data_IF_903273050677
#
_entry.id   IF_903273050677
#
_cell.length_a   1.000
_cell.length_b   1.000
_cell.length_c   1.000
_cell.angle_alpha   90.00
_cell.angle_beta   90.00
_cell.angle_gamma   90.00
#
_symmetry.space_group_name_H-M   'P 1'
#
loop_
_entity.id
_entity.type
_entity.pdbx_description
1 polymer ?
#
# COMPACT_ATOMS: atom_id res chain seq x y z
N UNK A 1 -5.35 -14.92 51.06
CA UNK A 1 -4.75 -13.60 51.22
C UNK A 1 -3.41 -13.79 50.69
N UNK A 2 -3.40 -13.12 49.32
CA UNK A 2 -1.65 -13.13 48.48
C UNK A 2 -0.92 -11.68 49.45
N UNK A 3 -0.19 -11.89 50.34
CA UNK A 3 0.71 -10.81 51.09
C UNK A 3 1.37 -10.34 49.83
N UNK A 4 1.39 -8.68 49.71
CA UNK A 4 1.69 -7.67 49.03
C UNK A 4 2.90 -7.61 49.65
N UNK A 5 3.94 -7.56 48.87
CA UNK A 5 5.45 -6.74 49.44
C UNK A 5 5.35 -5.73 48.85
N UNK A 6 5.25 -4.74 49.32
CA UNK A 6 5.01 -3.17 48.77
C UNK A 6 6.50 -2.63 48.24
N UNK A 7 7.50 -3.03 48.73
CA UNK A 7 9.44 -3.00 48.35
C UNK A 7 9.54 -3.78 47.09
N UNK A 8 8.67 -4.93 46.58
CA UNK A 8 8.75 -5.70 45.56
C UNK A 8 8.24 -5.30 44.19
N UNK A 9 7.31 -4.11 44.62
CA UNK A 9 6.95 -3.00 43.73
C UNK A 9 7.06 -2.24 43.36
N UNK A 10 8.23 -1.44 43.65
CA UNK A 10 9.06 -0.55 43.26
C UNK A 10 9.95 -0.58 42.11
N UNK A 11 9.27 0.10 40.74
CA UNK A 11 9.81 0.21 39.61
C UNK A 11 11.36 0.35 39.64
N UNK A 12 11.99 -0.24 38.82
CA UNK A 12 13.49 -0.46 38.59
C UNK A 12 13.05 0.17 37.22
N UNK A 13 14.38 0.90 36.84
CA UNK A 13 15.46 1.12 35.98
C UNK A 13 15.30 -0.20 35.10
N UNK A 14 14.68 0.25 33.62
CA UNK A 14 14.72 -0.89 32.39
C UNK A 14 16.05 -1.59 31.73
N UNK A 15 16.34 -2.76 31.78
CA UNK A 15 17.65 -3.07 31.15
C UNK A 15 17.44 -2.84 29.60
N UNK A 16 17.91 -1.44 29.22
CA UNK A 16 17.48 -1.18 28.01
C UNK A 16 18.27 -2.23 26.65
N UNK A 17 19.75 -2.87 27.16
CA UNK A 17 19.89 -3.89 26.54
C UNK A 17 19.47 -5.14 26.10
N UNK A 18 18.90 -5.63 27.24
CA UNK A 18 17.81 -6.84 26.96
C UNK A 18 16.46 -6.41 26.62
N UNK A 19 15.73 -5.51 26.90
CA UNK A 19 14.66 -4.68 26.69
C UNK A 19 14.32 -4.89 24.84
N UNK A 20 15.76 -4.41 24.35
CA UNK A 20 16.46 -3.88 22.67
C UNK A 20 16.45 -5.55 22.01
N UNK A 21 16.74 -6.09 22.67
CA UNK A 21 17.05 -7.96 22.20
C UNK A 21 15.74 -8.39 22.36
N UNK A 22 14.91 -8.37 23.26
CA UNK A 22 13.73 -8.78 23.27
C UNK A 22 12.41 -8.21 22.28
N UNK A 23 12.56 -7.04 21.94
CA UNK A 23 11.93 -6.07 21.03
C UNK A 23 12.56 -5.99 19.76
N UNK A 24 13.30 -6.58 19.31
CA UNK A 24 14.01 -6.82 18.09
C UNK A 24 13.89 -8.35 17.92
N UNK A 25 13.67 -8.80 18.79
CA UNK A 25 13.26 -10.63 18.41
C UNK A 25 11.42 -10.60 18.14
N UNK A 26 10.98 -9.57 18.85
CA UNK A 26 9.61 -9.44 18.59
C UNK A 26 9.20 -8.72 17.82
N UNK A 27 10.30 -7.86 16.98
CA UNK A 27 9.97 -7.18 15.36
C UNK A 27 8.69 -5.96 15.99
N UNK A 28 8.80 -5.75 17.76
CA UNK A 28 8.48 -4.06 18.24
C UNK A 28 9.00 -3.22 18.26
N UNK A 29 9.62 -2.57 16.81
CA UNK A 29 10.26 -1.40 16.41
C UNK A 29 9.62 -0.43 17.18
N UNK A 30 7.97 0.11 17.16
CA UNK A 30 7.64 1.23 17.38
C UNK A 30 7.85 1.30 18.96
N UNK A 31 8.20 0.82 19.60
CA UNK A 31 8.44 0.22 21.52
C UNK A 31 9.72 0.21 21.90
N UNK A 32 10.86 0.10 21.02
CA UNK A 32 12.57 0.26 20.86
C UNK A 32 12.30 1.70 21.42
N UNK A 33 11.52 3.25 20.12
CA UNK A 33 11.70 4.01 19.74
C UNK A 33 11.13 4.71 21.24
N UNK A 34 9.72 4.35 21.76
CA UNK A 34 8.88 4.84 22.70
C UNK A 34 9.30 4.92 23.80
N UNK A 35 10.16 3.65 24.34
CA UNK A 35 10.71 3.27 25.64
C UNK A 35 12.23 3.47 26.05
N UNK A 36 12.72 2.85 24.65
CA UNK A 36 14.24 3.39 25.10
C UNK A 36 14.52 4.37 24.60
N UNK A 37 14.26 5.57 24.02
CA UNK A 37 14.68 6.89 23.57
C UNK A 37 14.13 7.47 24.44
N UNK A 38 14.74 7.70 25.59
CA UNK A 38 14.95 8.42 26.69
C UNK A 38 15.33 10.15 26.37
N UNK A 39 14.52 11.44 26.43
CA UNK A 39 15.50 12.76 26.81
C UNK A 39 16.18 13.16 25.68
N UNK A 40 15.86 13.88 24.88
CA UNK A 40 16.38 15.82 25.28
C UNK A 40 14.82 16.09 24.99
N UNK A 41 14.96 16.95 26.10
CA UNK A 41 14.06 18.02 26.71
C UNK A 41 12.87 18.52 26.74
N UNK A 42 11.72 18.46 27.78
CA UNK A 42 10.41 18.54 27.56
C UNK A 42 10.37 19.98 26.84
N UNK A 43 9.53 20.12 25.45
CA UNK A 43 8.84 21.43 25.05
C UNK A 43 7.53 21.34 25.94
N UNK A 44 7.18 22.60 26.37
CA UNK A 44 5.59 22.33 27.08
C UNK A 44 4.56 22.51 25.83
N UNK A 45 4.29 21.68 25.33
CA UNK A 45 2.62 21.59 24.41
C UNK A 45 2.46 20.24 23.60
N UNK A 46 1.99 19.15 24.50
CA UNK A 46 1.48 18.25 23.22
C UNK A 46 0.76 16.93 24.79
N UNK A 47 -0.98 17.83 24.52
CA UNK A 47 -1.53 16.62 25.14
C UNK A 47 -1.47 15.32 24.58
N UNK A 48 -0.76 14.65 25.53
CA UNK A 48 -1.05 12.81 24.95
C UNK A 48 -2.07 12.17 24.35
N UNK A 49 -1.99 11.70 23.08
CA UNK A 49 -3.08 11.50 22.13
C UNK A 49 -3.94 10.18 23.49
N UNK A 50 -4.71 10.09 23.37
CA UNK A 50 -6.15 9.17 24.11
C UNK A 50 -5.84 7.97 23.45
N UNK A 51 -5.19 7.09 23.89
CA UNK A 51 -5.19 6.04 22.83
C UNK A 51 -6.63 5.16 22.51
N UNK A 52 -7.96 5.51 22.38
CA UNK A 52 -9.17 5.74 22.34
C UNK A 52 -9.90 6.45 21.51
N UNK A 53 -9.30 7.62 21.25
CA UNK A 53 -10.06 8.46 19.96
C UNK A 53 -9.85 7.75 18.65
N UNK A 54 -11.19 7.77 18.49
CA UNK A 54 -11.69 7.63 17.19
C UNK A 54 -10.85 8.54 16.19
N UNK A 55 -10.32 8.38 15.12
CA UNK A 55 -10.02 9.71 14.30
C UNK A 55 -10.99 10.77 13.45
N UNK A 56 -11.09 11.62 13.09
CA UNK A 56 -11.86 12.47 12.73
C UNK A 56 -12.84 11.68 11.45
N UNK A 57 -13.74 11.00 11.40
CA UNK A 57 -14.55 10.17 10.64
C UNK A 57 -15.17 11.33 9.27
N UNK A 58 -15.44 12.58 9.95
CA UNK A 58 -16.29 13.50 9.16
C UNK A 58 -15.90 14.83 9.65
N UNK A 59 -14.84 14.81 8.23
CA UNK A 59 -14.25 16.35 8.07
C UNK A 59 -15.66 16.50 6.52
N UNK A 60 -15.90 17.35 6.18
CA UNK A 60 -16.68 18.08 5.41
C UNK A 60 -16.19 18.58 4.41
N UNK A 61 -15.20 17.56 3.35
CA UNK A 61 -14.71 18.55 1.97
C UNK A 61 -15.87 17.24 0.70
N UNK A 62 -16.23 18.41 -0.29
CA UNK A 62 -17.17 18.16 -1.03
C UNK A 62 -15.95 17.41 -2.16
N UNK A 63 -15.94 16.15 -2.03
CA UNK A 63 -15.45 15.58 -3.28
C UNK A 63 -15.46 13.83 -3.01
N UNK A 64 -15.85 12.96 -3.58
CA UNK A 64 -16.08 11.29 -3.51
C UNK A 64 -14.87 11.25 -3.06
N UNK A 65 -14.58 10.61 -1.76
CA UNK A 65 -13.25 10.20 -1.07
C UNK A 65 -13.64 8.59 -0.99
N UNK A 66 -13.36 7.98 -2.06
CA UNK A 66 -13.12 6.54 -2.65
C UNK A 66 -11.68 6.08 -1.95
N UNK A 67 -11.44 6.07 -0.90
CA UNK A 67 -10.32 5.66 0.12
C UNK A 67 -10.52 4.20 -0.41
N UNK A 68 -9.24 3.69 -0.73
CA UNK A 68 -9.40 2.14 -1.09
C UNK A 68 -8.87 1.47 0.50
N UNK A 69 -9.53 0.95 0.74
CA UNK A 69 -9.43 0.26 2.32
C UNK A 69 -7.86 -0.09 2.55
N UNK A 70 -6.73 -0.65 1.50
CA UNK A 70 -5.72 -0.85 1.61
C UNK A 70 -4.83 0.43 1.88
N UNK A 71 -4.95 1.40 0.86
CA UNK A 71 -3.90 2.09 1.18
C UNK A 71 -4.14 3.25 2.86
N UNK A 72 -5.21 2.82 3.56
CA UNK A 72 -5.18 3.58 4.98
C UNK A 72 -4.23 2.93 6.38
N UNK A 73 -3.67 1.67 5.44
CA UNK A 73 -2.60 0.86 6.41
C UNK A 73 -0.94 1.45 5.96
N UNK A 74 -1.26 1.87 4.64
CA UNK A 74 0.46 2.18 3.97
C UNK A 74 0.45 3.67 4.48
N UNK A 75 -0.34 4.65 5.34
CA UNK A 75 0.16 5.97 5.69
C UNK A 75 0.37 6.13 7.01
N UNK A 76 0.88 5.58 7.59
CA UNK A 76 1.55 5.59 8.86
C UNK A 76 2.82 4.84 9.56
N UNK A 77 3.74 5.10 8.39
CA UNK A 77 5.28 4.75 8.61
C UNK A 77 6.00 5.94 9.69
N UNK A 78 6.26 5.44 10.65
CA UNK A 78 7.56 6.40 11.55
C UNK A 78 8.44 6.72 10.29
N UNK A 79 8.94 7.80 10.36
CA UNK A 79 10.05 8.66 9.69
C UNK A 79 11.65 8.33 10.53
N UNK A 80 12.21 8.38 9.49
CA UNK A 80 13.37 7.67 9.86
C UNK A 80 14.08 7.19 11.22
N UNK A 81 14.02 5.90 10.87
CA UNK A 81 15.05 4.86 11.35
C UNK A 81 15.98 4.79 10.28
N UNK A 82 17.42 5.72 10.20
CA UNK A 82 18.94 5.62 9.38
C UNK A 82 19.16 4.38 9.93
N UNK A 83 18.89 2.85 9.78
CA UNK A 83 19.35 1.62 10.13
C UNK A 83 20.49 1.69 8.62
N UNK A 84 21.69 1.90 9.24
CA UNK A 84 23.03 2.24 8.55
C UNK A 84 23.34 0.49 7.43
N UNK A 85 22.65 0.02 7.88
CA UNK A 85 23.05 -1.56 7.43
C UNK A 85 22.42 -2.34 6.22
N UNK A 86 21.52 -1.34 5.78
CA UNK A 86 20.86 -1.93 4.94
C UNK A 86 21.11 -1.62 3.15
N UNK A 87 21.34 -2.49 2.24
CA UNK A 87 21.46 -2.07 0.73
C UNK A 87 20.19 -1.04 0.33
N UNK A 88 21.28 -0.89 -0.74
CA UNK A 88 20.77 0.36 -1.41
C UNK A 88 20.81 0.23 -3.16
N UNK A 89 20.15 1.07 -3.88
CA UNK A 89 20.74 0.67 -5.27
C UNK A 89 21.95 1.75 -5.32
N UNK A 90 22.48 2.38 -4.38
CA UNK A 90 23.85 2.80 -5.03
C UNK A 90 25.37 1.97 -4.23
N UNK A 91 24.74 1.33 -3.49
CA UNK A 91 25.68 0.27 -3.10
C UNK A 91 25.61 -1.49 -3.77
N UNK A 92 24.23 -1.85 -4.37
CA UNK A 92 24.36 -2.87 -5.08
C UNK A 92 25.11 -2.73 -6.92
N UNK A 93 25.73 -3.70 -7.07
CA UNK A 93 25.90 -3.61 -9.08
C UNK A 93 24.82 -3.47 -9.92
N UNK A 94 23.87 -2.86 -9.85
CA UNK A 94 22.69 -2.88 -10.66
C UNK A 94 22.66 -2.33 -12.24
N UNK A 95 22.36 -2.90 -13.20
CA UNK A 95 22.22 -2.75 -14.90
C UNK A 95 20.90 -2.72 -14.65
N UNK A 96 20.73 -0.85 -14.85
CA UNK A 96 19.32 -0.46 -14.96
C UNK A 96 19.21 0.47 -16.11
N UNK A 97 18.53 -0.55 -17.42
CA UNK A 97 18.78 0.84 -18.17
C UNK A 97 17.69 1.17 -18.76
N UNK A 98 17.39 2.48 -19.56
CA UNK A 98 16.14 3.40 -20.26
C UNK A 98 16.18 3.06 -21.17
N UNK A 99 15.06 2.43 -21.53
CA UNK A 99 15.25 1.85 -22.95
C UNK A 99 13.93 2.82 -24.50
N UNK A 100 14.34 4.17 -24.45
CA UNK A 100 14.42 4.84 -25.29
C UNK A 100 14.18 5.14 -26.39
N UNK A 101 14.11 4.18 -27.10
CA UNK A 101 14.55 3.81 -28.85
C UNK A 101 14.01 2.64 -28.87
N UNK A 102 13.39 2.85 -30.41
CA UNK A 102 12.77 1.34 -31.29
C UNK A 102 13.83 0.06 -31.33
N UNK A 103 14.74 0.41 -31.46
CA UNK A 103 16.16 -0.70 -32.04
C UNK A 103 16.40 -1.23 -30.27
N UNK A 104 16.20 -0.28 -29.15
CA UNK A 104 16.54 -0.80 -28.10
C UNK A 104 15.38 -1.41 -27.49
N UNK A 105 14.13 -1.18 -28.33
CA UNK A 105 12.93 -1.77 -27.70
C UNK A 105 13.17 -3.30 -28.40
N UNK A 106 13.31 -3.38 -29.44
CA UNK A 106 13.18 -4.59 -30.37
C UNK A 106 14.62 -5.57 -30.07
N UNK A 107 15.51 -5.34 -29.44
CA UNK A 107 16.40 -6.10 -28.86
C UNK A 107 15.88 -6.28 -27.34
N UNK A 108 15.26 -5.49 -26.62
CA UNK A 108 14.46 -6.04 -24.98
C UNK A 108 13.60 -7.22 -25.08
N UNK A 109 12.81 -6.87 -26.28
CA UNK A 109 11.48 -7.71 -26.36
C UNK A 109 12.14 -9.14 -26.94
N UNK A 110 13.08 -9.19 -27.82
CA UNK A 110 13.78 -10.67 -28.50
C UNK A 110 14.60 -11.31 -26.77
N UNK A 111 15.03 -10.81 -26.36
CA UNK A 111 15.37 -11.37 -25.00
C UNK A 111 14.42 -11.46 -24.07
N UNK A 112 13.39 -10.82 -23.44
CA UNK A 112 12.19 -11.16 -22.56
C UNK A 112 11.42 -12.14 -23.15
N UNK A 113 11.38 -12.71 -24.61
CA UNK A 113 10.37 -13.59 -24.74
C UNK A 113 10.56 -15.01 -24.91
N UNK A 114 11.93 -15.42 -24.30
CA UNK A 114 12.70 -16.30 -24.09
C UNK A 114 13.01 -16.84 -22.50
N UNK A 115 12.14 -15.85 -22.15
CA UNK A 115 11.98 -15.70 -20.22
C UNK A 115 11.26 -16.63 -19.93
N UNK A 116 10.99 -17.22 -19.02
CA UNK A 116 10.13 -18.31 -18.40
C UNK A 116 9.60 -17.46 -17.03
N UNK A 117 10.42 -16.04 -16.66
CA UNK A 117 9.80 -15.48 -15.42
C UNK A 117 9.93 -14.53 -15.78
N UNK A 118 8.98 -13.80 -15.86
CA UNK A 118 9.27 -12.44 -16.05
C UNK A 118 8.25 -11.23 -14.95
N UNK A 119 9.15 -10.60 -14.68
CA UNK A 119 8.82 -9.23 -13.47
C UNK A 119 8.19 -8.33 -14.28
N UNK A 120 6.97 -7.46 -13.75
CA UNK A 120 6.28 -6.40 -14.61
C UNK A 120 5.92 -5.76 -13.78
N UNK A 121 5.94 -4.02 -14.05
CA UNK A 121 5.07 -2.92 -13.36
C UNK A 121 5.34 -2.11 -13.85
N UNK A 122 4.14 -1.25 -13.88
CA UNK A 122 3.50 0.37 -14.81
C UNK A 122 3.66 0.92 -13.92
N UNK A 123 4.46 2.23 -14.11
CA UNK A 123 4.10 3.63 -14.13
C UNK A 123 3.36 4.17 -14.59
N UNK A 124 2.41 5.28 -13.69
CA UNK A 124 1.07 5.92 -14.05
C UNK A 124 0.91 7.11 -14.03
N UNK A 125 -0.16 7.72 -13.99
CA UNK A 125 -0.63 8.86 -13.31
C UNK A 125 -1.33 9.14 -11.85
N UNK A 126 -1.97 7.85 -12.08
CA UNK A 126 -3.34 7.77 -10.65
C UNK A 126 -3.13 6.42 -9.95
N UNK A 127 -3.54 6.41 -8.81
CA UNK A 127 -3.55 4.89 -8.23
C UNK A 127 -4.66 4.65 -8.61
N UNK A 128 -5.92 5.14 -9.29
CA UNK A 128 -7.19 4.18 -9.90
C UNK A 128 -7.23 3.65 -10.75
N UNK A 129 -6.50 2.65 -11.26
CA UNK A 129 -6.25 1.87 -12.58
C UNK A 129 -7.59 2.29 -13.76
N UNK A 130 -8.60 2.79 -13.24
CA UNK A 130 -9.76 2.66 -14.49
C UNK A 130 -9.52 4.26 -15.05
N UNK A 131 -8.82 4.88 -14.52
CA UNK A 131 -8.43 6.12 -14.84
C UNK A 131 -6.93 6.67 -15.09
N UNK A 132 -6.13 5.82 -14.58
CA UNK A 132 -4.84 5.82 -15.34
C UNK A 132 -4.18 5.77 -16.53
N UNK A 133 -3.16 6.87 -16.85
CA UNK A 133 -2.59 6.69 -18.26
C UNK A 133 -1.18 6.12 -17.81
N UNK A 134 -0.57 5.33 -18.23
CA UNK A 134 0.70 4.83 -18.58
C UNK A 134 1.66 5.67 -18.73
N UNK A 135 2.83 5.68 -17.64
CA UNK A 135 3.73 6.27 -17.97
C UNK A 135 5.03 5.69 -18.41
N UNK A 136 5.11 4.60 -18.02
CA UNK A 136 5.87 3.89 -18.63
C UNK A 136 5.80 2.45 -18.28
N UNK A 137 6.79 1.13 -18.22
CA UNK A 137 6.52 -0.24 -18.38
C UNK A 137 8.04 -0.59 -17.68
N UNK A 138 7.95 -1.68 -16.79
CA UNK A 138 9.32 -2.00 -16.52
C UNK A 138 9.51 -3.45 -16.62
N UNK A 139 10.23 -3.77 -16.71
CA UNK A 139 10.43 -5.26 -16.72
C UNK A 139 11.44 -5.65 -16.20
N UNK A 140 11.88 -6.89 -15.40
CA UNK A 140 13.11 -7.77 -14.58
C UNK A 140 12.99 -9.07 -15.13
N UNK A 141 14.12 -9.84 -15.56
CA UNK A 141 14.04 -11.09 -15.69
C UNK A 141 15.34 -12.13 -14.97
N UNK A 142 16.18 -10.79 -14.36
CA UNK A 142 17.35 -11.47 -13.79
C UNK A 142 17.53 -10.11 -12.69
N UNK A 143 18.15 -10.86 -11.59
CA UNK A 143 18.18 -9.58 -10.38
C UNK A 143 19.37 -8.87 -11.09
N UNK A 144 19.48 -8.11 -10.19
CA UNK A 144 19.84 -6.71 -10.43
C UNK A 144 20.08 -5.98 -12.33
N UNK A 145 19.29 -6.85 -12.76
CA UNK A 145 19.20 -6.22 -14.12
C UNK A 145 17.43 -5.98 -14.22
N UNK A 146 17.35 -4.77 -14.90
CA UNK A 146 16.14 -3.96 -15.09
C UNK A 146 15.81 -3.24 -16.33
N UNK A 147 14.52 -3.11 -16.90
CA UNK A 147 14.57 -2.16 -18.18
C UNK A 147 13.67 -1.36 -17.83
N UNK A 148 13.55 -0.32 -18.42
CA UNK A 148 12.40 0.79 -18.09
C UNK A 148 12.22 1.46 -19.31
N UNK A 149 10.90 1.50 -20.28
CA UNK A 149 9.92 1.65 -21.38
C UNK A 149 9.12 2.84 -20.60
N UNK A 150 9.76 4.39 -20.93
CA UNK A 150 8.62 5.24 -20.87
C UNK A 150 7.73 5.39 -22.49
N UNK A 151 6.92 5.51 -21.70
CA UNK A 151 5.10 5.85 -22.39
C UNK A 151 4.77 7.39 -22.47
N UNK A 152 5.05 8.17 -23.98
CA UNK A 152 4.49 9.13 -23.97
C UNK A 152 3.19 9.67 -24.14
N UNK A 153 2.51 10.44 -23.62
CA UNK A 153 0.81 10.96 -22.76
C UNK A 153 0.18 10.97 -24.35
N UNK A 154 0.43 10.90 -25.39
CA UNK A 154 -0.12 11.15 -26.51
C UNK A 154 -0.21 9.37 -26.88
N UNK A 155 -1.80 9.49 -26.94
CA UNK A 155 -2.41 8.05 -26.78
C UNK A 155 -2.20 7.36 -28.04
N UNK A 156 -2.24 7.46 -28.76
CA UNK A 156 -2.14 6.78 -30.89
C UNK A 156 -0.63 6.12 -30.54
N UNK A 157 0.53 7.35 -29.94
CA UNK A 157 1.66 6.79 -29.68
C UNK A 157 1.94 5.87 -28.56
N UNK A 158 1.64 5.99 -27.25
CA UNK A 158 1.56 5.45 -26.40
C UNK A 158 1.00 3.88 -26.83
N UNK A 159 -0.44 3.80 -27.70
CA UNK A 159 -0.62 2.68 -28.49
C UNK A 159 0.38 2.09 -29.22
N UNK A 160 0.94 2.85 -29.78
CA UNK A 160 2.12 1.78 -30.86
C UNK A 160 3.36 1.43 -29.81
N UNK A 161 3.87 2.21 -29.15
CA UNK A 161 4.70 1.48 -27.96
C UNK A 161 4.67 0.20 -27.23
N UNK A 162 2.66 0.29 -26.54
CA UNK A 162 2.58 -0.57 -25.79
C UNK A 162 2.55 -2.03 -26.55
N UNK A 163 1.46 -1.71 -27.96
CA UNK A 163 1.79 -2.47 -28.43
C UNK A 163 2.96 -3.47 -29.12
N UNK A 164 4.17 -2.89 -29.24
CA UNK A 164 5.79 -3.62 -29.60
C UNK A 164 5.52 -4.58 -28.20
N UNK A 165 4.93 -4.04 -26.92
CA UNK A 165 5.31 -5.40 -26.04
C UNK A 165 4.15 -6.59 -25.89
N UNK A 166 2.98 -6.38 -26.64
CA UNK A 166 1.91 -7.61 -26.69
C UNK A 166 2.51 -8.72 -26.50
N UNK A 167 3.37 -9.03 -27.42
CA UNK A 167 4.04 -10.46 -27.04
C UNK A 167 4.91 -11.45 -25.89
N UNK A 168 5.49 -10.04 -25.27
CA UNK A 168 5.32 -10.13 -23.68
C UNK A 168 4.50 -10.59 -22.70
N UNK A 169 3.60 -9.84 -22.83
CA UNK A 169 2.36 -9.86 -21.86
C UNK A 169 1.94 -11.41 -22.35
N UNK A 170 1.46 -11.26 -23.50
CA UNK A 170 0.49 -12.49 -23.89
C UNK A 170 1.47 -13.54 -24.04
N UNK A 171 2.42 -14.02 -24.01
CA UNK A 171 3.36 -14.87 -23.72
C UNK A 171 2.71 -16.14 -22.12
N UNK A 172 2.13 -16.94 -23.07
CA UNK A 172 1.48 -17.95 -22.13
C UNK A 172 2.46 -18.90 -21.15
N UNK A 173 3.56 -19.44 -21.75
CA UNK A 173 5.05 -20.26 -21.39
C UNK A 173 5.80 -19.04 -20.23
N UNK A 174 5.46 -17.90 -20.40
CA UNK A 174 6.03 -16.97 -19.04
C UNK A 174 5.34 -16.78 -17.93
N UNK A 175 5.85 -16.85 -17.17
CA UNK A 175 4.93 -16.54 -15.67
C UNK A 175 5.14 -15.21 -15.59
N UNK A 176 4.38 -14.36 -15.25
CA UNK A 176 4.46 -12.94 -14.50
C UNK A 176 3.88 -12.87 -13.58
N UNK A 177 5.47 -12.13 -12.85
CA UNK A 177 5.83 -11.41 -11.64
C UNK A 177 5.07 -10.17 -11.52
N UNK A 178 4.61 -9.70 -10.91
CA UNK A 178 4.25 -8.13 -10.19
C UNK A 178 4.00 -8.10 -8.61
N UNK A 179 4.08 -6.60 -7.83
CA UNK A 179 3.39 -6.37 -6.66
C UNK A 179 2.23 -5.79 -7.02
N UNK A 180 0.93 -6.32 -6.40
CA UNK A 180 -0.68 -5.71 -6.58
C UNK A 180 -0.68 -5.80 -8.23
N UNK A 181 -0.45 -6.90 -8.82
CA UNK A 181 -0.61 -7.01 -10.44
C UNK A 181 -1.66 -7.18 -11.23
N UNK A 182 -2.21 -7.16 -10.23
CA UNK A 182 -4.30 -6.91 -10.29
C UNK A 182 -4.38 -5.37 -11.04
N UNK A 183 -3.65 -4.57 -10.69
CA UNK A 183 -3.71 -2.95 -10.68
C UNK A 183 -2.91 -2.93 -12.03
N UNK A 184 -1.54 -3.26 -12.73
CA UNK A 184 -1.20 -3.37 -13.76
C UNK A 184 -1.90 -4.22 -14.64
N UNK A 185 -3.01 -5.21 -14.34
CA UNK A 185 -4.02 -5.68 -15.44
C UNK A 185 -4.68 -5.04 -15.94
N UNK A 186 -5.25 -4.11 -15.01
CA UNK A 186 -6.36 -3.04 -15.29
C UNK A 186 -5.72 -2.01 -15.91
N UNK A 187 -4.83 -1.75 -16.07
CA UNK A 187 -4.11 -0.46 -16.66
C UNK A 187 -3.80 -0.75 -17.96
N UNK A 188 -3.16 -2.43 -17.99
CA UNK A 188 -2.94 -2.89 -19.96
C UNK A 188 -4.19 -2.94 -20.02
N UNK A 189 -4.97 -3.74 -19.84
CA UNK A 189 -6.57 -3.85 -20.40
C UNK A 189 -7.08 -2.11 -20.66
N UNK A 190 -6.48 -1.19 -20.41
CA UNK A 190 -7.10 -0.01 -21.26
C UNK A 190 -6.31 0.29 -22.05
N UNK A 191 -5.23 -0.40 -22.52
CA UNK A 191 -4.44 -0.33 -24.40
C UNK A 191 -4.89 -1.64 -24.85
N UNK A 192 -5.53 -2.29 -24.45
CA UNK A 192 -6.20 -3.40 -25.06
C UNK A 192 -4.94 -4.47 -24.94
N UNK A 193 -4.43 -4.45 -24.12
CA UNK A 193 -3.40 -5.78 -23.28
C UNK A 193 -4.03 -7.04 -22.59
N UNK A 194 -3.53 -8.16 -22.80
CA UNK A 194 -4.16 -9.17 -22.09
C UNK A 194 -2.53 -9.66 -21.64
N UNK A 195 -3.24 -9.77 -20.05
CA UNK A 195 -1.78 -10.67 -19.11
C UNK A 195 -2.37 -12.16 -19.40
N UNK A 196 -1.31 -12.53 -20.12
CA UNK A 196 -1.42 -13.99 -20.16
C UNK A 196 -0.84 -14.64 -19.12
N UNK A 197 -0.42 -16.50 -19.04
CA UNK A 197 0.02 -17.24 -18.72
C UNK A 197 -0.32 -17.18 -16.85
N UNK A 198 1.10 -18.21 -16.56
CA UNK A 198 0.97 -18.19 -15.22
C UNK A 198 1.23 -16.67 -14.71
N UNK A 199 0.22 -16.35 -13.09
CA UNK A 199 0.83 -15.09 -12.41
C UNK A 199 1.06 -15.40 -10.89
N UNK A 200 1.94 -14.73 -10.56
CA UNK A 200 2.98 -14.52 -9.37
C UNK A 200 2.76 -12.70 -8.42
N UNK A 201 1.94 -12.88 -7.74
CA UNK A 201 1.80 -11.41 -6.74
C UNK A 201 2.61 -11.48 -5.68
N UNK A 202 3.56 -10.87 -5.18
CA UNK A 202 4.44 -10.91 -4.59
C UNK A 202 3.20 -10.14 -2.83
N UNK A 203 2.45 -9.64 -3.15
CA UNK A 203 2.16 -8.84 -2.38
C UNK A 203 0.70 -10.01 -1.81
N UNK A 204 0.08 -10.64 -2.20
CA UNK A 204 -0.96 -11.83 -2.18
C UNK A 204 0.11 -12.98 -1.19
N UNK A 205 1.21 -12.80 -1.79
CA UNK A 205 2.22 -14.15 -1.83
C UNK A 205 2.61 -14.21 -0.26
N UNK A 206 2.94 -12.48 0.42
CA UNK A 206 3.43 -12.21 1.52
C UNK A 206 2.10 -12.33 2.52
N UNK A 207 0.53 -12.24 2.15
CA UNK A 207 -0.79 -11.51 2.72
C UNK A 207 -0.81 -12.90 3.20
N UNK A 208 -0.70 -14.69 2.22
CA UNK A 208 -1.20 -15.62 2.52
C UNK A 208 -0.39 -16.34 3.48
N UNK A 209 1.25 -15.94 3.60
CA UNK A 209 1.93 -16.08 4.71
C UNK A 209 1.90 -15.44 5.83
N UNK A 210 1.93 -14.16 6.25
CA UNK A 210 1.35 -13.27 7.28
C UNK A 210 0.70 -12.22 7.42
N UNK A 211 -0.56 -13.02 7.18
CA UNK A 211 -2.05 -11.50 6.94
C UNK A 211 -2.09 -10.42 7.84
N UNK A 212 -0.99 -10.21 9.34
CA UNK A 212 -1.29 -9.72 10.50
C UNK A 212 0.06 -8.51 9.80
N UNK A 213 0.55 -8.80 9.03
CA UNK A 213 1.74 -7.66 8.73
C UNK A 213 0.99 -6.37 7.60
N UNK A 214 2.47 -5.83 7.23
CA UNK A 214 2.20 -4.48 6.40
C UNK A 214 2.58 -5.61 4.54
N UNK A 215 1.96 -5.61 3.93
CA UNK A 215 2.35 -5.97 2.44
C UNK A 215 3.04 -4.82 1.55
N UNK A 216 3.30 -3.86 1.43
CA UNK A 216 3.64 -2.98 0.68
C UNK A 216 5.40 -3.14 -0.12
N UNK A 217 5.82 -3.04 -0.79
CA UNK A 217 7.38 -3.40 -1.30
C UNK A 217 7.90 -2.97 -0.20
N UNK A 218 8.22 -1.79 0.20
CA UNK A 218 9.69 -0.96 0.90
C UNK A 218 9.68 -2.09 1.82
N UNK A 219 8.29 -2.65 2.83
CA UNK A 219 8.37 -3.12 3.99
C UNK A 219 9.18 -4.56 3.45
N UNK A 220 8.70 -5.31 2.47
CA UNK A 220 8.86 -6.77 1.90
C UNK A 220 10.25 -6.33 1.71
N UNK A 221 10.85 -5.41 1.03
CA UNK A 221 12.22 -5.28 0.67
C UNK A 221 12.90 -5.00 2.15
N UNK A 222 12.29 -4.16 2.81
CA UNK A 222 13.44 -4.53 4.56
C UNK A 222 13.42 -5.45 5.14
N UNK A 223 12.47 -6.70 5.11
CA UNK A 223 12.56 -7.69 5.83
C UNK A 223 12.64 -9.04 5.37
N UNK A 224 12.88 -8.98 3.94
CA UNK A 224 13.04 -10.20 3.46
C UNK A 224 14.81 -9.99 2.70
N UNK A 225 14.52 -9.05 1.97
CA UNK A 225 16.09 -8.78 1.25
C UNK A 225 16.94 -7.61 1.86
N UNK A 226 16.63 -7.11 3.14
CA UNK A 226 17.41 -6.35 3.87
C UNK A 226 17.87 -5.06 2.96
N UNK A 227 16.96 -4.46 2.19
CA UNK A 227 17.00 -3.60 1.02
C UNK A 227 16.17 -2.27 1.91
N UNK A 228 16.66 -1.49 1.15
CA UNK A 228 15.82 0.06 1.46
C UNK A 228 15.87 0.77 0.05
N UNK A 229 14.39 0.38 -0.60
CA UNK A 229 13.66 0.70 -2.15
C UNK A 229 13.69 2.38 -2.08
N UNK A 230 14.09 2.79 -2.89
CA UNK A 230 13.14 4.75 -3.25
C UNK A 230 12.12 4.90 -3.31
N UNK A 231 11.88 5.76 -2.39
CA UNK A 231 10.80 5.82 -1.78
C UNK A 231 10.05 6.69 -3.30
N UNK A 232 8.96 6.43 -3.40
CA UNK A 232 7.91 7.50 -4.53
C UNK A 232 8.35 8.70 -3.88
N UNK A 233 7.66 9.39 -2.81
CA UNK A 233 8.06 10.90 -2.26
C UNK A 233 9.25 11.27 -2.43
N UNK A 234 9.99 10.48 -2.66
CA UNK A 234 11.38 11.12 -3.28
C UNK A 234 11.57 11.98 -4.11
N UNK A 235 11.02 11.03 -5.25
CA UNK A 235 10.50 11.75 -7.04
C UNK A 235 9.42 13.00 -6.74
N UNK A 236 8.74 12.39 -6.64
CA UNK A 236 7.09 13.41 -6.97
C UNK A 236 6.93 14.11 -5.62
N UNK A 237 7.46 14.21 -4.14
CA UNK A 237 7.18 15.30 -3.43
C UNK A 237 6.35 14.37 -2.38
N UNK A 238 5.70 14.48 -0.93
CA UNK A 238 5.49 14.45 0.03
C UNK A 238 3.27 14.62 -0.76
N UNK A 239 3.16 13.61 0.20
CA UNK A 239 1.49 13.84 -0.18
C UNK A 239 0.84 15.08 -0.03
N UNK A 240 -0.01 15.57 -1.18
CA UNK A 240 -0.21 16.95 -0.88
C UNK A 240 -0.86 18.25 -1.80
N UNK A 241 -0.99 19.11 -2.16
CA UNK A 241 -1.31 20.00 -3.35
C UNK A 241 -0.36 20.14 -3.96
N UNK A 242 0.91 20.23 -3.71
CA UNK A 242 2.33 20.02 -4.09
C UNK A 242 2.97 19.01 -5.13
N UNK A 243 2.20 17.95 -4.83
CA UNK A 243 2.65 16.58 -4.90
C UNK A 243 2.74 16.57 -6.66
N UNK A 244 4.12 16.12 -6.97
CA UNK A 244 4.35 16.04 -8.80
C UNK A 244 3.32 14.69 -9.16
N UNK A 245 3.01 14.66 -10.30
CA UNK A 245 2.48 13.21 -11.04
C UNK A 245 3.94 12.65 -11.97
N UNK A 246 3.72 11.59 -11.53
CA UNK A 246 4.65 10.61 -12.33
C UNK A 246 5.31 11.37 -13.94
N UNK A 247 4.21 11.56 -14.57
CA UNK A 247 3.74 12.25 -15.90
C UNK A 247 4.99 13.53 -16.11
N UNK A 248 5.14 14.46 -14.95
CA UNK A 248 6.01 15.45 -15.02
C UNK A 248 7.50 15.24 -14.88
N UNK A 249 7.81 14.34 -14.85
CA UNK A 249 9.30 13.92 -14.71
C UNK A 249 10.14 13.47 -15.88
N UNK A 250 10.87 13.71 -16.08
CA UNK A 250 11.66 13.14 -17.15
C UNK A 250 12.07 11.71 -16.84
N UNK A 251 12.47 10.91 -18.00
CA UNK A 251 12.39 9.60 -18.02
C UNK A 251 13.74 9.28 -17.14
N UNK A 252 14.79 9.82 -17.18
CA UNK A 252 16.02 9.55 -16.74
C UNK A 252 15.99 10.07 -14.99
N UNK A 253 14.64 10.16 -14.83
CA UNK A 253 14.47 10.13 -13.19
C UNK A 253 13.78 9.58 -12.71
N UNK A 254 13.00 8.96 -13.57
CA UNK A 254 11.87 7.62 -13.40
C UNK A 254 13.06 6.36 -13.61
N UNK A 255 13.40 6.28 -14.47
CA UNK A 255 13.54 4.55 -14.92
C UNK A 255 14.36 3.89 -13.58
N UNK A 256 15.40 4.58 -12.86
CA UNK A 256 16.24 4.45 -11.78
C UNK A 256 14.87 3.23 -10.69
N UNK A 257 14.02 4.38 -10.26
CA UNK A 257 12.77 4.14 -9.70
C UNK A 257 12.17 2.38 -9.91
N UNK A 258 11.27 2.48 -11.18
CA UNK A 258 10.71 1.76 -12.44
C UNK A 258 11.30 0.38 -11.80
N UNK A 259 12.93 0.44 -12.66
CA UNK A 259 13.44 -0.73 -12.65
C UNK A 259 13.64 -1.52 -11.38
N UNK A 260 13.98 -0.45 -10.43
CA UNK A 260 14.08 -0.89 -9.07
C UNK A 260 12.88 -1.83 -8.73
N UNK A 261 11.40 -1.38 -8.97
CA UNK A 261 10.57 -1.65 -8.45
C UNK A 261 9.78 -3.18 -9.06
N UNK A 262 10.54 -2.97 -10.28
CA UNK A 262 10.59 -4.45 -11.28
C UNK A 262 12.08 -5.31 -10.45
N UNK A 263 12.92 -4.83 -10.18
CA UNK A 263 13.77 -6.32 -9.87
C UNK A 263 13.55 -6.85 -8.24
N UNK A 264 13.41 -5.87 -7.35
CA UNK A 264 13.10 -6.04 -6.39
C UNK A 264 12.01 -6.80 -6.44
N UNK A 265 10.83 -6.86 -6.87
CA UNK A 265 9.43 -7.55 -7.23
C UNK A 265 10.08 -9.13 -7.71
N UNK A 266 10.86 -9.11 -8.34
CA UNK A 266 11.55 -10.12 -9.03
C UNK A 266 12.26 -10.93 -7.76
N UNK A 267 12.75 -10.14 -7.22
CA UNK A 267 14.02 -11.01 -5.60
C UNK A 267 12.99 -11.95 -4.75
N UNK A 268 11.71 -10.79 -4.62
CA UNK A 268 10.75 -10.91 -3.31
C UNK A 268 9.80 -12.35 -3.85
N UNK A 269 9.63 -12.68 -4.95
CA UNK A 269 8.98 -13.78 -5.82
C UNK A 269 10.16 -15.13 -5.60
N UNK A 270 11.42 -14.71 -5.54
CA UNK A 270 12.17 -16.03 -5.43
C UNK A 270 11.99 -16.15 -3.80
N UNK A 271 11.90 -15.18 -2.54
CA UNK A 271 12.35 -15.40 -1.32
C UNK A 271 10.98 -16.51 -0.84
N UNK A 272 10.04 -15.40 -1.25
CA UNK A 272 8.37 -15.43 -1.08
C UNK A 272 7.69 -17.03 -1.67
N UNK A 273 8.45 -17.44 -2.77
CA UNK A 273 7.71 -18.61 -3.23
C UNK A 273 8.87 -19.53 -2.29
N UNK A 274 9.57 -19.69 -1.81
CA UNK A 274 10.46 -20.92 -0.87
C UNK A 274 9.58 -20.89 0.73
N UNK A 275 9.45 -19.95 1.04
CA UNK A 275 8.47 -19.47 1.96
C UNK A 275 7.01 -19.96 1.85
N UNK A 276 6.18 -19.47 0.96
CA UNK A 276 5.09 -20.43 0.55
C UNK A 276 5.33 -22.23 0.92
N UNK A 277 6.19 -22.96 -0.06
CA UNK A 277 7.06 -24.14 0.08
C UNK A 277 7.15 -24.45 1.59
N UNK A 278 7.72 -23.92 2.27
CA UNK A 278 8.00 -24.25 3.70
C UNK A 278 7.10 -24.04 4.80
N UNK A 279 5.75 -23.51 4.31
CA UNK A 279 4.36 -23.25 4.94
C UNK A 279 3.21 -24.16 4.70
N UNK A 280 3.86 -24.87 3.59
CA UNK A 280 2.89 -25.78 3.10
C UNK A 280 1.18 -25.11 2.05
N UNK A 281 0.88 -23.82 1.78
CA UNK A 281 0.27 -23.04 1.04
C UNK A 281 0.31 -22.82 -0.19
N UNK A 282 1.09 -23.40 -0.56
CA UNK A 282 1.27 -23.47 -2.47
C UNK A 282 0.05 -23.64 -3.06
N UNK A 283 -0.61 -24.53 -2.52
CA UNK A 283 -2.16 -24.99 -2.81
C UNK A 283 -2.83 -23.54 -2.88
N UNK A 284 -3.31 -23.17 -1.69
CA UNK A 284 -3.60 -21.83 -1.74
C UNK A 284 -3.64 -20.55 -2.69
N UNK A 285 -2.69 -20.39 -2.28
CA UNK A 285 -1.79 -19.30 -3.54
C UNK A 285 -1.97 -19.62 -4.78
N UNK A 286 -1.27 -20.32 -5.44
CA UNK A 286 -1.25 -20.86 -6.94
C UNK A 286 -2.91 -21.07 -7.45
N UNK A 287 -3.63 -22.24 -6.44
CA UNK A 287 -5.06 -22.89 -6.95
C UNK A 287 -6.25 -21.83 -6.93
N UNK A 288 -5.89 -20.66 -5.91
CA UNK A 288 -7.20 -20.54 -5.34
C UNK A 288 -6.95 -18.55 -5.81
N UNK A 289 -5.80 -18.17 -5.16
CA UNK A 289 -5.33 -16.58 -4.87
C UNK A 289 -5.15 -16.30 -6.13
N UNK A 290 -4.17 -16.86 -7.27
CA UNK A 290 -3.55 -16.07 -8.44
C UNK A 290 -4.56 -16.34 -9.33
N UNK A 291 -5.60 -17.44 -9.72
CA UNK A 291 -6.57 -17.49 -10.66
C UNK A 291 -7.55 -16.21 -9.76
N UNK A 292 -7.96 -15.80 -8.88
CA UNK A 292 -8.99 -14.92 -8.35
C UNK A 292 -8.65 -13.64 -8.65
N UNK A 293 -7.17 -13.45 -9.13
CA UNK A 293 -6.34 -12.09 -9.63
C UNK A 293 -7.64 -11.79 -10.70
N UNK A 294 -7.61 -12.81 -11.67
CA UNK A 294 -7.92 -12.58 -13.07
C UNK A 294 -9.48 -12.38 -12.66
N UNK A 295 -10.37 -13.20 -11.78
CA UNK A 295 -11.97 -12.68 -11.16
C UNK A 295 -12.24 -11.16 -11.27
N UNK A 296 -10.99 -11.08 -10.21
CA UNK A 296 -11.31 -9.35 -9.30
C UNK A 296 -11.12 -8.55 -10.32
N UNK A 297 -10.29 -8.97 -11.64
CA UNK A 297 -10.02 -7.57 -13.01
C UNK A 297 -10.79 -7.44 -13.78
N UNK A 298 -11.19 -8.70 -13.65
CA UNK A 298 -12.30 -8.57 -15.10
C UNK A 298 -13.68 -7.76 -14.11
N UNK A 299 -14.13 -8.41 -13.09
CA UNK A 299 -15.40 -7.35 -11.88
C UNK A 299 -15.03 -6.02 -12.40
N UNK A 300 -14.04 -5.88 -12.17
CA UNK A 300 -13.16 -4.41 -11.78
C UNK A 300 -13.76 -3.50 -13.20
N UNK A 301 -12.99 -4.14 -14.07
CA UNK A 301 -13.05 -4.23 -15.43
C UNK A 301 -14.52 -3.58 -15.46
N UNK A 302 -15.27 -4.51 -15.53
CA UNK A 302 -16.80 -4.66 -15.78
C UNK A 302 -17.88 -3.81 -15.18
N UNK A 303 -17.53 -3.32 -14.07
CA UNK A 303 -18.15 -2.78 -13.27
C UNK A 303 -19.28 -2.93 -12.91
N UNK A 304 -20.35 -2.05 -11.67
CA UNK A 304 -21.35 -3.10 -11.55
C UNK A 304 -22.35 -1.80 -11.70
N UNK A 305 -23.43 -2.25 -12.19
CA UNK A 305 -24.81 -0.60 -12.47
C UNK A 305 -25.32 -0.44 -11.12
N UNK A 306 -25.23 0.59 -10.73
CA UNK A 306 -25.72 1.25 -9.55
C UNK A 306 -27.16 1.77 -9.79
N UNK A 307 -28.37 1.71 -9.00
CA UNK A 307 -29.92 2.14 -9.28
C UNK A 307 -29.82 3.31 -8.63
N UNK A 308 -29.06 4.60 -9.11
CA UNK A 308 -29.41 5.59 -8.81
C UNK A 308 -30.31 6.52 -8.28
N UNK A 309 -31.48 6.12 -9.10
CA UNK A 309 -32.90 6.40 -8.20
C UNK A 309 -33.57 5.84 -7.12
N UNK A 310 -33.05 4.44 -7.18
CA UNK A 310 -33.42 3.42 -5.48
C UNK A 310 -32.57 4.10 -4.30
N UNK A 311 -31.15 5.00 -5.07
CA UNK A 311 -30.20 5.33 -3.56
C UNK A 311 -30.75 6.60 -3.28
N UNK A 312 -31.03 7.35 -4.25
CA UNK A 312 -31.59 8.53 -3.76
C UNK A 312 -33.11 8.61 -3.09
N UNK A 313 -34.12 7.99 -3.14
CA UNK A 313 -34.89 7.59 -2.59
C UNK A 313 -34.95 7.15 -1.51
N UNK A 314 -33.65 6.43 -1.23
CA UNK A 314 -33.43 5.78 0.20
C UNK A 314 -32.74 7.07 1.31
N UNK A 315 -31.61 7.51 0.42
CA UNK A 315 -31.02 9.07 1.24
C UNK A 315 -31.77 10.04 1.61
N UNK A 316 -32.97 10.02 0.60
CA UNK A 316 -34.24 11.48 0.82
C UNK A 316 -34.75 10.37 2.23
N UNK A 317 -35.40 9.19 2.00
CA UNK A 317 -36.08 8.58 3.13
C UNK A 317 -35.17 8.91 5.00
N UNK A 318 -34.21 8.46 4.71
CA UNK A 318 -33.01 8.55 5.83
C UNK A 318 -32.82 9.68 6.87
N UNK A 319 -32.78 10.75 5.43
CA UNK A 319 -32.55 12.41 5.94
C UNK A 319 -33.78 12.51 6.63
N UNK A 320 -35.39 12.81 6.29
CA UNK A 320 -36.25 13.07 7.23
C UNK A 320 -35.74 11.87 8.38
N UNK A 321 -35.59 10.91 8.51
CA UNK A 321 -35.66 10.11 9.23
C UNK A 321 -34.62 10.55 10.56
N UNK A 322 -33.66 11.15 10.02
CA UNK A 322 -32.65 11.22 10.81
C UNK A 322 -32.99 12.68 11.59
N UNK A 323 -33.76 13.34 10.53
CA UNK A 323 -34.12 15.02 11.62
C UNK A 323 -35.75 14.78 12.61
N UNK A 324 -35.91 13.73 12.68
CA UNK A 324 -37.05 13.54 13.26
C UNK A 324 -35.79 12.84 14.29
N UNK A 325 -35.18 11.47 14.34
CA UNK A 325 -34.18 10.96 15.51
C UNK A 325 -33.41 12.31 16.10
N UNK A 326 -32.91 13.27 15.98
CA UNK A 326 -32.36 14.21 16.13
C UNK A 326 -33.16 15.35 17.18
N UNK A 327 -33.91 15.35 16.77
CA UNK A 327 -35.25 16.27 17.47
C UNK A 327 -35.78 15.27 18.14
N UNK A 328 -36.29 14.22 18.83
CA UNK A 328 -36.41 13.26 19.67
C UNK A 328 -35.39 13.66 20.64
N UNK A 329 -34.02 13.20 20.05
CA UNK A 329 -32.23 13.36 21.56
C UNK A 329 -33.00 14.61 21.76
N UNK A 330 -32.90 15.84 20.94
CA UNK A 330 -32.82 17.16 21.73
C UNK A 330 -34.09 17.49 22.25
N UNK A 331 -35.22 16.87 22.47
CA UNK A 331 -36.30 17.08 23.83
C UNK A 331 -36.00 16.21 24.27
N UNK A 332 -35.69 15.52 24.28
CA UNK A 332 -35.31 14.56 25.29
C UNK A 332 -33.73 14.50 26.64
N UNK A 333 -33.19 15.45 26.00
CA UNK A 333 -32.09 16.20 26.25
C UNK A 333 -32.17 17.30 27.02
N UNK A 334 -33.48 18.30 26.51
CA UNK A 334 -34.24 19.67 26.74
C UNK A 334 -33.16 20.17 26.67
N UNK A 335 -31.77 20.19 25.89
CA UNK A 335 -31.25 21.11 24.89
C UNK A 335 -30.78 20.34 24.05
N UNK A 336 -30.01 21.07 23.00
CA UNK A 336 -29.21 20.78 22.06
C UNK A 336 -27.43 20.89 22.06
N UNK A 337 -27.36 19.85 21.03
CA UNK A 337 -25.73 19.27 21.64
C UNK A 337 -24.96 18.88 20.22
N UNK A 338 -23.88 18.82 20.10
CA UNK A 338 -23.24 17.85 18.90
C UNK A 338 -23.58 15.93 18.85
N UNK A 339 -24.93 15.61 18.90
CA UNK A 339 -24.67 13.97 18.78
C UNK A 339 -23.67 13.49 17.95
N UNK A 340 -23.11 13.74 17.34
CA UNK A 340 -21.77 13.00 16.41
C UNK A 340 -20.87 13.44 17.32
N UNK A 341 -20.21 14.19 18.39
CA UNK A 341 -19.43 14.33 19.40
C UNK A 341 -19.27 13.04 20.27
N UNK A 342 -18.01 12.12 20.27
CA UNK A 342 -18.32 11.28 20.74
C UNK A 342 -18.23 11.79 22.66
N UNK A 343 -17.00 12.36 22.81
CA UNK A 343 -17.01 13.07 23.73
C UNK A 343 -18.13 13.85 24.66
N UNK A 344 -19.27 14.26 23.77
CA UNK A 344 -20.55 14.98 24.47
C UNK A 344 -21.36 13.91 24.66
N UNK A 345 -21.48 12.77 24.38
CA UNK A 345 -22.00 11.53 24.58
C UNK A 345 -21.08 10.81 25.52
N UNK A 346 -20.26 10.97 26.01
CA UNK A 346 -19.84 10.21 27.29
C UNK A 346 -19.58 11.27 28.41
N UNK A 347 -19.32 12.20 28.25
CA UNK A 347 -19.94 13.19 29.65
C UNK A 347 -20.82 13.13 30.20
N UNK A 348 -22.40 13.28 29.27
CA UNK A 348 -23.80 13.00 29.84
C UNK A 348 -24.31 11.92 30.20
N UNK A 349 -23.72 10.79 29.58
CA UNK A 349 -23.88 9.38 30.00
C UNK A 349 -23.35 9.20 31.74
N UNK A 350 -22.52 9.83 32.29
CA UNK A 350 -21.95 9.72 33.22
C UNK A 350 -22.47 11.29 34.20
N UNK A 351 -22.92 12.21 33.67
CA UNK A 351 -24.20 13.19 34.45
C UNK A 351 -25.25 12.51 34.83
N UNK A 352 -25.82 11.80 33.73
CA UNK A 352 -27.29 11.39 33.94
C UNK A 352 -27.17 9.98 35.09
N UNK A 353 -26.03 9.85 35.29
CA UNK A 353 -26.05 8.62 36.52
C UNK A 353 -25.88 9.51 37.76
N UNK A 354 -25.28 10.44 37.78
CA UNK A 354 -25.33 11.56 39.25
C UNK A 354 -26.61 11.83 39.58
N UNK A 355 -27.78 12.09 39.18
CA UNK A 355 -28.39 12.36 39.47
C UNK A 355 -29.76 11.78 39.74
N UNK A 356 -29.29 10.08 39.42
CA UNK A 356 -29.89 8.81 40.40
C UNK A 356 -29.76 8.01 41.45
N UNK A 357 -29.42 8.84 42.05
CA UNK A 357 -28.27 8.87 43.60
C UNK A 357 -29.34 9.42 44.57
#
# INVERSE_FOLDING_TARGET
PIKLDMKALVREEPNEEELRKIFEELEFRTLIDRVLKKSSSPSPSSVAPDLFSPGPLFTQNNGPVQGNLFEEFASNGPEDSKNSNLARLETINADYQLIDTEEKRSKIIKKLLTTKILSIDTETTSAEPMEAELVGMSFSDTENQAYYVPVPAEREEALKIVNEFRPLYENETSMKVGQNIKYDILVLQNYGMEVKGELFDTMIAHYVLQPELRHNMDYLAEIYLHYQTIHIDELIGPRGKNQKNMRDLPPEEVYKYACEDADITLKLKNVLEEELKKQGVEHLFYEIEMPLVRVLANLESNGVRIDTEALKQTSEHFTVRLQEIEKEIYELAEETFNIASVSYTHLRAHETRRHLV
#
